data_IF_997985156129
#
_entry.id   IF_997985156129
#
_cell.length_a   1.000
_cell.length_b   1.000
_cell.length_c   1.000
_cell.angle_alpha   90.00
_cell.angle_beta   90.00
_cell.angle_gamma   90.00
#
_symmetry.space_group_name_H-M   'P 1'
#
loop_
_entity.id
_entity.type
_entity.pdbx_description
1 polymer ?
#
# COMPACT_ATOMS: atom_id res chain seq x y z
N UNK A 1 14.69 23.38 8.39
CA UNK A 1 13.63 23.04 9.47
C UNK A 1 12.36 22.57 8.86
N UNK A 2 11.99 22.34 9.33
CA UNK A 2 10.22 21.70 8.54
C UNK A 2 9.10 21.11 9.66
N UNK A 3 8.04 21.67 9.35
CA UNK A 3 7.13 21.04 10.31
C UNK A 3 6.23 20.15 9.31
N UNK A 4 5.76 19.01 9.44
CA UNK A 4 5.04 17.94 8.27
C UNK A 4 3.91 17.31 9.23
N UNK A 5 2.67 17.32 8.74
CA UNK A 5 1.87 16.57 9.20
C UNK A 5 1.33 15.00 7.72
N UNK A 6 1.11 13.84 8.21
CA UNK A 6 0.77 13.38 7.75
C UNK A 6 0.11 11.42 8.35
N UNK A 7 -0.88 10.45 7.67
CA UNK A 7 -1.42 9.58 8.13
C UNK A 7 -0.25 8.36 8.36
N UNK A 8 -0.10 8.15 9.33
CA UNK A 8 0.43 6.37 9.45
C UNK A 8 -0.25 5.79 10.35
N UNK A 9 -0.35 4.50 10.13
CA UNK A 9 -1.16 3.77 11.57
C UNK A 9 -2.38 3.86 11.51
N UNK A 10 -3.04 4.44 10.84
CA UNK A 10 -4.68 5.00 11.21
C UNK A 10 -4.83 6.15 11.88
N UNK A 11 -3.27 7.11 12.42
CA UNK A 11 -3.26 8.59 12.92
C UNK A 11 -2.79 9.62 12.44
N UNK A 12 -2.68 10.52 12.76
CA UNK A 12 -2.29 12.04 11.90
C UNK A 12 -0.76 11.99 12.84
N UNK A 13 0.24 11.55 12.39
CA UNK A 13 1.68 12.29 13.00
C UNK A 13 2.18 13.52 12.40
N UNK A 14 2.13 14.40 13.73
CA UNK A 14 3.10 15.83 13.45
C UNK A 14 4.13 15.63 13.70
N UNK A 15 4.93 15.98 12.76
CA UNK A 15 6.77 16.30 13.13
C UNK A 15 6.84 17.72 13.21
N UNK A 16 7.62 18.18 13.67
CA UNK A 16 8.35 19.54 14.12
C UNK A 16 9.81 19.52 13.73
N UNK A 17 10.92 20.10 12.81
CA UNK A 17 11.54 19.80 13.36
C UNK A 17 12.65 21.58 12.79
N UNK A 18 12.97 21.72 13.95
CA UNK A 18 13.77 23.04 14.14
C UNK A 18 15.30 23.22 14.22
N UNK A 19 15.85 21.90 13.64
CA UNK A 19 17.49 21.76 14.15
C UNK A 19 17.89 22.95 13.02
N UNK A 20 18.91 23.70 13.85
CA UNK A 20 19.27 24.72 13.76
C UNK A 20 20.79 24.45 12.57
N UNK A 21 21.34 24.86 11.33
CA UNK A 21 22.20 24.39 10.95
C UNK A 21 23.01 25.47 10.83
N UNK A 22 23.19 26.20 11.53
CA UNK A 22 24.05 27.55 11.75
C UNK A 22 24.86 27.07 12.96
N UNK A 23 26.09 27.71 13.14
CA UNK A 23 26.94 28.03 14.08
C UNK A 23 26.45 28.32 15.28
N UNK A 24 26.96 27.59 16.55
CA UNK A 24 26.27 28.16 17.85
C UNK A 24 24.74 27.45 18.12
N UNK A 25 24.52 26.40 17.67
CA UNK A 25 23.18 25.70 18.19
C UNK A 25 23.18 24.63 19.37
N UNK A 26 23.51 24.97 20.73
CA UNK A 26 23.72 24.07 21.54
C UNK A 26 22.45 23.04 21.67
N UNK A 27 23.12 21.44 21.47
CA UNK A 27 22.39 20.67 21.29
C UNK A 27 20.64 20.51 20.31
N UNK A 28 20.81 20.25 18.91
CA UNK A 28 19.49 19.40 18.54
C UNK A 28 19.30 18.18 18.90
N UNK A 29 18.16 17.66 19.68
CA UNK A 29 17.51 16.78 20.05
C UNK A 29 17.28 15.80 18.66
N UNK A 30 17.24 16.41 17.84
CA UNK A 30 15.96 16.12 16.35
C UNK A 30 14.67 16.31 16.51
N UNK A 31 13.92 15.83 15.66
CA UNK A 31 12.60 15.72 15.49
C UNK A 31 11.32 15.69 16.10
N UNK A 32 10.56 16.51 16.72
CA UNK A 32 9.49 16.28 17.63
C UNK A 32 8.40 15.86 16.84
N UNK A 33 7.74 15.35 17.91
CA UNK A 33 6.43 13.84 17.39
C UNK A 33 4.93 14.04 18.51
N UNK A 34 3.95 14.64 17.48
CA UNK A 34 2.87 14.36 18.34
C UNK A 34 1.95 13.40 16.87
N UNK A 35 1.16 12.58 17.96
CA UNK A 35 0.06 11.95 17.26
C UNK A 35 -1.36 11.74 17.81
N UNK A 36 -2.08 12.06 16.78
CA UNK A 36 -3.69 12.34 16.93
C UNK A 36 -4.36 11.59 16.23
N UNK A 37 -5.63 11.27 16.39
CA UNK A 37 -6.61 10.42 15.66
C UNK A 37 -6.07 9.32 15.63
N UNK A 38 -7.75 8.22 15.26
CA UNK A 38 -7.65 6.58 15.02
C UNK A 38 -8.30 6.10 13.99
N UNK A 39 -8.18 5.44 13.26
CA UNK A 39 -8.67 4.73 11.86
C UNK A 39 -9.05 5.46 10.92
N UNK A 40 -8.17 6.74 10.75
CA UNK A 40 -8.16 8.07 9.90
C UNK A 40 -8.03 7.72 8.53
N UNK A 41 -8.24 6.16 8.20
CA UNK A 41 -8.11 5.66 6.74
C UNK A 41 -9.51 4.95 6.53
N UNK A 42 -10.20 5.53 6.60
CA UNK A 42 -11.65 4.70 6.60
C UNK A 42 -12.40 5.52 4.93
N UNK A 43 -11.57 6.39 4.47
CA UNK A 43 -12.02 7.31 3.18
C UNK A 43 -13.43 7.99 3.43
N UNK A 44 -13.56 8.75 4.62
CA UNK A 44 -14.10 9.65 4.76
C UNK A 44 -13.46 10.96 5.29
N UNK A 45 -14.20 12.79 5.69
CA UNK A 45 -13.09 13.37 5.58
C UNK A 45 -13.41 13.66 7.10
N UNK A 46 -11.43 13.88 7.33
CA UNK A 46 -11.19 14.44 8.62
C UNK A 46 -10.55 15.79 8.49
N UNK A 47 -10.64 16.65 9.29
CA UNK A 47 -10.37 18.03 9.69
C UNK A 47 -9.05 17.28 10.86
N UNK A 48 -8.00 18.24 10.27
CA UNK A 48 -6.40 18.60 10.71
C UNK A 48 -6.32 19.91 11.57
N UNK A 49 -6.11 20.06 12.43
CA UNK A 49 -5.62 21.32 13.03
C UNK A 49 -4.39 21.33 13.74
N UNK A 50 -3.57 22.38 13.41
CA UNK A 50 -2.21 22.46 13.78
C UNK A 50 -2.32 23.94 14.83
N UNK A 51 -1.85 24.28 15.45
CA UNK A 51 -1.61 25.19 16.29
C UNK A 51 -0.04 25.13 17.07
N UNK A 52 0.68 26.30 16.75
CA UNK A 52 2.04 26.36 17.46
C UNK A 52 1.54 28.05 18.04
N UNK A 53 2.52 27.92 18.90
CA UNK A 53 3.12 29.44 19.82
C UNK A 53 4.40 29.37 20.45
N UNK A 54 5.59 29.56 19.81
CA UNK A 54 6.43 29.70 20.40
C UNK A 54 7.22 28.02 20.64
N UNK A 55 7.42 27.68 21.41
CA UNK A 55 7.92 26.02 21.79
C UNK A 55 6.36 25.11 22.30
N UNK A 56 5.42 25.50 22.02
CA UNK A 56 3.74 24.84 22.82
C UNK A 56 3.18 24.25 21.21
N UNK A 57 2.68 23.70 20.58
CA UNK A 57 2.52 22.70 19.87
C UNK A 57 1.07 22.04 19.86
N UNK A 58 -0.22 22.03 19.05
CA UNK A 58 -1.15 21.32 19.48
C UNK A 58 -1.47 20.80 18.44
N UNK A 59 -1.99 19.58 18.80
CA UNK A 59 -2.55 18.93 17.36
C UNK A 59 -3.89 18.29 17.47
N UNK A 60 -5.09 18.79 16.45
CA UNK A 60 -6.04 18.08 16.79
C UNK A 60 -6.96 17.75 15.72
N UNK A 61 -7.75 16.40 15.82
CA UNK A 61 -7.49 15.59 14.61
C UNK A 61 -9.15 15.21 14.96
N UNK A 62 -9.98 15.89 14.22
CA UNK A 62 -11.61 16.49 14.65
C UNK A 62 -11.76 15.97 16.05
N UNK A 63 -12.14 15.32 16.91
CA UNK A 63 -12.17 15.73 18.38
C UNK A 63 -11.03 15.59 19.43
N UNK A 64 -9.89 14.66 18.73
CA UNK A 64 -9.15 14.22 18.81
C UNK A 64 -7.99 15.28 19.30
N UNK A 65 -6.85 15.49 20.42
CA UNK A 65 -6.04 16.64 20.90
C UNK A 65 -5.10 15.93 21.36
N UNK A 66 -4.00 16.21 20.89
CA UNK A 66 -2.54 15.91 21.25
C UNK A 66 -1.62 17.45 21.59
N UNK A 67 -1.43 17.57 22.78
CA UNK A 67 -0.12 18.68 23.08
C UNK A 67 1.12 18.66 23.56
N UNK A 68 2.03 19.44 22.73
CA UNK A 68 3.49 19.15 23.24
C UNK A 68 4.19 20.05 23.63
N UNK A 69 5.35 20.04 23.95
CA UNK A 69 6.03 21.33 24.38
C UNK A 69 7.70 20.92 23.95
N UNK A 70 8.44 21.83 22.71
CA UNK A 70 9.42 21.95 22.42
C UNK A 70 10.09 21.84 23.45
N UNK A 71 11.81 20.71 23.27
CA UNK A 71 12.89 20.90 24.03
C UNK A 71 13.65 21.60 23.26
N UNK A 72 14.63 22.30 24.04
CA UNK A 72 15.57 23.31 23.30
C UNK A 72 15.23 24.91 23.00
N UNK A 73 16.01 26.33 22.91
CA UNK A 73 15.73 27.23 23.18
C UNK A 73 14.99 27.94 21.23
N UNK A 74 15.51 26.78 20.44
CA UNK A 74 14.57 27.40 18.79
C UNK A 74 13.32 27.49 19.13
N UNK A 75 13.04 28.74 18.21
CA UNK A 75 11.33 28.84 18.07
C UNK A 75 11.18 29.25 16.97
N UNK A 76 11.62 29.74 16.25
CA UNK A 76 11.84 30.20 14.75
C UNK A 76 11.47 28.99 13.58
N UNK A 77 10.52 29.03 12.53
CA UNK A 77 10.37 27.87 11.56
C UNK A 77 10.96 28.83 9.81
N UNK A 78 12.29 28.51 9.71
CA UNK A 78 12.47 29.14 8.48
C UNK A 78 11.70 28.07 7.14
N UNK A 79 10.91 28.66 6.32
CA UNK A 79 10.66 27.28 4.83
C UNK A 79 10.55 28.60 3.65
N UNK A 80 10.29 27.87 2.84
CA UNK A 80 10.64 28.05 1.22
C UNK A 80 9.38 28.40 0.73
N UNK A 81 8.46 26.93 0.86
CA UNK A 81 7.48 26.20 0.17
C UNK A 81 6.40 25.75 1.28
N UNK A 82 5.09 25.41 0.61
CA UNK A 82 3.86 24.63 1.51
C UNK A 82 3.85 23.69 0.26
N UNK A 83 4.08 22.36 1.01
CA UNK A 83 4.25 21.38 0.18
C UNK A 83 2.86 20.39 0.65
N UNK A 84 2.16 19.50 -0.71
CA UNK A 84 1.41 18.75 -0.27
C UNK A 84 1.23 17.66 -1.46
N UNK A 85 0.76 16.04 -1.05
CA UNK A 85 1.20 14.93 -2.21
C UNK A 85 2.30 14.45 -2.07
N UNK A 86 3.49 15.19 -2.65
CA UNK A 86 4.90 14.72 -2.27
C UNK A 86 5.81 15.85 -1.56
N UNK A 87 6.82 15.68 -1.08
CA UNK A 87 7.87 15.88 -0.52
C UNK A 87 9.21 16.12 -1.60
N UNK A 88 9.42 17.47 -1.84
CA UNK A 88 10.20 17.62 -3.21
C UNK A 88 11.28 18.32 -2.24
N UNK A 89 11.63 18.86 -1.15
CA UNK A 89 12.81 19.32 -0.55
C UNK A 89 13.03 18.19 0.15
N UNK A 90 13.93 17.48 0.24
CA UNK A 90 14.55 16.62 0.86
C UNK A 90 15.75 16.15 1.69
N UNK A 91 16.88 17.62 1.36
CA UNK A 91 17.88 17.84 2.28
C UNK A 91 17.72 17.73 3.74
N UNK A 92 16.92 17.91 4.40
CA UNK A 92 16.88 17.97 6.01
C UNK A 92 16.32 16.88 6.04
N UNK A 93 15.61 15.29 5.49
CA UNK A 93 14.96 14.39 6.44
C UNK A 93 15.61 13.11 5.96
N UNK A 94 15.60 12.34 7.12
CA UNK A 94 16.28 10.90 6.98
C UNK A 94 15.46 9.95 6.18
N UNK A 95 13.95 10.03 6.33
CA UNK A 95 12.91 9.52 5.43
C UNK A 95 12.26 9.98 4.77
N UNK A 96 12.30 9.73 3.62
CA UNK A 96 10.82 10.22 2.80
C UNK A 96 9.66 10.13 2.95
N UNK A 97 8.75 10.33 3.19
CA UNK A 97 7.57 9.84 3.85
C UNK A 97 6.93 9.62 1.97
N UNK A 98 6.33 8.58 2.25
CA UNK A 98 4.89 8.28 0.67
C UNK A 98 4.45 9.18 0.54
N UNK A 99 4.02 9.21 -0.65
CA UNK A 99 3.07 10.36 -1.72
C UNK A 99 1.66 9.84 -0.97
N UNK A 100 0.89 10.79 -1.12
CA UNK A 100 -0.36 11.07 -0.51
C UNK A 100 -1.44 10.57 -1.75
N UNK A 101 -2.37 9.15 -1.15
CA UNK A 101 -3.31 9.17 -2.22
C UNK A 101 -4.73 9.77 -1.67
N UNK A 102 -5.33 10.13 -2.46
CA UNK A 102 -6.68 10.58 -1.40
C UNK A 102 -6.42 12.69 -2.51
N UNK A 103 -7.52 12.81 -1.28
CA UNK A 103 -8.55 14.32 -1.59
C UNK A 103 -7.71 15.08 -0.19
N UNK A 104 -7.68 16.31 -0.53
CA UNK A 104 -7.14 17.45 0.05
C UNK A 104 -8.45 18.98 -0.18
N UNK A 105 -8.89 19.28 0.81
CA UNK A 105 -9.44 20.34 0.99
C UNK A 105 -8.92 21.46 1.89
N UNK A 106 -9.63 22.77 1.85
CA UNK A 106 -9.44 23.84 2.29
C UNK A 106 -7.82 24.16 3.23
N UNK A 107 -7.07 23.02 3.30
CA UNK A 107 -5.16 23.65 2.97
C UNK A 107 -5.34 25.64 3.78
N UNK A 108 -5.42 25.96 4.97
CA UNK A 108 -5.48 26.79 5.29
C UNK A 108 -4.44 27.18 6.12
N UNK A 109 -3.58 28.15 5.57
CA UNK A 109 -1.90 28.89 6.58
C UNK A 109 -1.46 29.87 6.79
N UNK A 110 -1.86 30.18 8.19
CA UNK A 110 -1.55 31.49 8.68
C UNK A 110 -3.07 32.79 8.22
N UNK A 111 -4.45 31.95 7.84
CA UNK A 111 -5.20 32.33 7.55
C UNK A 111 -5.40 32.65 5.91
N UNK A 112 -4.43 31.86 4.91
CA UNK A 112 -4.47 32.26 3.94
C UNK A 112 -4.79 30.60 2.97
N UNK A 113 -5.99 30.52 1.92
CA UNK A 113 -6.40 29.45 1.97
C UNK A 113 -5.68 29.17 0.23
N UNK A 114 -4.94 27.92 0.56
CA UNK A 114 -3.99 28.03 -0.54
C UNK A 114 -4.21 27.09 -2.03
N UNK A 115 -5.64 25.93 -1.35
CA UNK A 115 -6.10 25.48 -2.22
C UNK A 115 -6.83 26.82 -3.23
N UNK A 116 -7.42 26.65 -2.45
CA UNK A 116 -8.83 27.76 -3.39
C UNK A 116 -8.14 29.32 -3.99
N UNK A 117 -6.93 30.14 -3.96
CA UNK A 117 -6.29 30.58 -4.07
C UNK A 117 -5.47 30.37 -5.31
N UNK A 118 -4.95 28.93 -5.58
CA UNK A 118 -4.16 28.56 -6.61
C UNK A 118 -4.83 28.24 -7.72
N UNK A 119 -6.16 27.66 -7.35
CA UNK A 119 -7.64 27.69 -8.55
C UNK A 119 -8.33 28.64 -8.73
N UNK A 120 -8.10 29.37 -8.26
CA UNK A 120 -8.72 30.84 -8.60
C UNK A 120 -7.77 31.85 -9.53
N UNK A 121 -6.31 31.86 -9.34
CA UNK A 121 -5.57 32.30 -10.01
C UNK A 121 -5.02 33.88 -9.24
N UNK A 122 -5.78 33.90 -7.98
CA UNK A 122 -5.74 34.89 -7.21
C UNK A 122 -3.43 34.87 -6.79
N UNK A 123 -2.88 34.17 -6.61
CA UNK A 123 -1.17 33.72 -6.81
C UNK A 123 -0.74 33.18 -7.97
N UNK A 124 0.41 33.34 -8.63
CA UNK A 124 1.30 32.94 -9.84
C UNK A 124 2.32 31.92 -8.84
N UNK A 125 2.88 31.89 -7.65
CA UNK A 125 3.30 30.96 -7.28
C UNK A 125 3.04 29.70 -7.07
N UNK A 126 1.63 28.82 -7.96
CA UNK A 126 1.62 27.75 -7.10
C UNK A 126 1.75 26.85 -8.60
N UNK A 127 2.67 25.71 -8.01
CA UNK A 127 3.17 24.95 -9.16
C UNK A 127 2.56 23.30 -8.56
N UNK A 128 1.19 22.91 -9.28
CA UNK A 128 0.56 21.51 -9.45
C UNK A 128 0.78 20.86 -10.21
N UNK A 129 0.67 19.27 -10.27
CA UNK A 129 0.18 18.33 -10.93
C UNK A 129 -0.94 17.67 -10.61
N UNK A 130 -1.34 17.99 -9.37
CA UNK A 130 -3.06 17.18 -9.19
C UNK A 130 -3.80 17.77 -9.86
N UNK A 131 -4.97 17.40 -9.64
CA UNK A 131 -6.37 17.71 -9.95
C UNK A 131 -7.48 18.26 -9.04
N UNK A 132 -7.92 19.21 -9.50
CA UNK A 132 -9.31 19.86 -8.64
C UNK A 132 -10.27 19.03 -8.90
N UNK A 133 -11.26 19.04 -7.80
CA UNK A 133 -12.71 18.48 -7.64
C UNK A 133 -11.91 16.37 -7.19
N UNK A 134 -13.24 16.44 -6.48
CA UNK A 134 -13.20 14.88 -6.00
C UNK A 134 -13.95 13.67 -6.70
N UNK A 135 -12.90 12.95 -7.47
CA UNK A 135 -13.16 11.55 -7.90
C UNK A 135 -12.50 10.67 -7.43
N UNK A 136 -13.35 9.37 -7.87
CA UNK A 136 -12.07 8.04 -8.03
C UNK A 136 -11.06 8.43 -7.89
N UNK A 137 -9.92 7.48 -7.01
CA UNK A 137 -8.67 7.63 -7.48
C UNK A 137 -8.18 6.17 -8.02
N UNK A 138 -7.75 5.76 -8.87
CA UNK A 138 -7.17 4.29 -9.30
C UNK A 138 -5.53 5.17 -9.64
N UNK A 139 -4.71 4.95 -8.92
CA UNK A 139 -3.04 5.14 -8.54
C UNK A 139 -2.27 3.76 -9.20
N UNK A 140 -1.79 4.37 -10.29
CA UNK A 140 -0.86 3.48 -10.81
C UNK A 140 -1.12 1.94 -11.55
N UNK A 141 -1.97 2.07 -12.13
CA UNK A 141 -2.73 0.28 -12.61
C UNK A 141 -1.82 -0.08 -13.54
N UNK A 142 -1.83 -1.69 -13.18
CA UNK A 142 -0.61 -2.62 -13.84
C UNK A 142 -1.75 -3.46 -13.61
N UNK A 143 -1.52 -4.86 -15.31
CA UNK A 143 -2.43 -5.41 -15.26
C UNK A 143 -1.25 -6.68 -15.68
N UNK A 144 -2.32 -7.72 -14.98
CA UNK A 144 -1.67 -9.21 -15.07
C UNK A 144 -1.86 -10.10 -16.33
N UNK A 145 -1.80 -10.11 -17.44
CA UNK A 145 -2.18 -10.61 -18.64
C UNK A 145 -2.64 -12.08 -18.53
N UNK A 146 -1.65 -12.77 -17.96
CA UNK A 146 -2.31 -14.31 -18.17
C UNK A 146 -2.09 -14.66 -15.85
N UNK A 147 -2.74 -15.71 -16.05
CA UNK A 147 -2.99 -16.43 -14.22
C UNK A 147 -1.55 -17.13 -13.92
N UNK A 148 -0.58 -17.33 -14.97
CA UNK A 148 0.83 -17.26 -14.40
C UNK A 148 1.88 -16.24 -14.25
N UNK A 149 1.06 -14.72 -14.69
CA UNK A 149 1.97 -13.90 -14.23
C UNK A 149 2.24 -13.40 -13.06
N UNK A 150 3.24 -12.72 -12.12
CA UNK A 150 3.50 -12.80 -11.18
C UNK A 150 4.62 -12.03 -10.36
N UNK A 151 4.73 -11.29 -9.85
CA UNK A 151 6.11 -10.41 -9.39
C UNK A 151 6.24 -10.90 -8.07
N UNK A 152 7.39 -10.66 -7.78
CA UNK A 152 7.91 -10.51 -5.94
C UNK A 152 8.51 -9.13 -5.55
N UNK A 153 8.31 -8.74 -4.65
CA UNK A 153 8.67 -7.65 -3.57
C UNK A 153 9.02 -8.05 -2.79
N UNK A 154 10.21 -7.02 -1.53
CA UNK A 154 10.51 -7.30 -0.75
C UNK A 154 9.64 -7.46 0.41
N UNK A 155 10.10 -7.77 1.27
CA UNK A 155 9.11 -8.85 2.65
C UNK A 155 8.62 -7.63 3.24
N UNK A 156 7.20 -8.31 3.62
CA UNK A 156 5.88 -7.46 3.97
C UNK A 156 6.31 -6.80 5.52
N UNK A 157 6.92 -5.47 5.93
CA UNK A 157 7.03 -5.06 7.29
C UNK A 157 5.60 -4.79 7.64
N UNK A 158 4.96 -5.85 8.46
CA UNK A 158 3.80 -6.04 9.18
C UNK A 158 3.78 -6.63 10.55
N UNK A 159 4.60 -6.15 11.43
CA UNK A 159 5.19 -6.06 12.54
C UNK A 159 3.80 -6.71 14.04
N UNK A 160 3.49 -5.50 14.24
CA UNK A 160 2.83 -5.45 14.95
C UNK A 160 1.63 -4.76 14.78
N UNK A 161 1.36 -3.90 14.09
CA UNK A 161 0.00 -3.64 13.13
C UNK A 161 0.32 -3.49 11.57
N UNK A 162 -0.88 -4.17 10.87
CA UNK A 162 -0.91 -3.99 9.27
C UNK A 162 -2.05 -3.19 8.90
N UNK A 163 -1.91 -2.38 7.70
CA UNK A 163 -2.92 -1.67 6.59
C UNK A 163 -2.23 -2.36 5.79
N UNK A 164 -2.88 -3.17 4.93
CA UNK A 164 -3.13 -3.02 2.76
C UNK A 164 -4.23 -2.85 2.77
N UNK A 165 -3.89 -2.00 1.56
CA UNK A 165 -4.79 -1.60 0.69
C UNK A 165 -4.50 -1.85 -0.87
N UNK A 166 -5.33 -2.11 -1.47
CA UNK A 166 -5.20 -2.16 -2.70
C UNK A 166 -6.59 -1.92 -3.74
N UNK A 167 -6.70 -1.90 -5.07
CA UNK A 167 -7.46 -1.59 -5.57
C UNK A 167 -7.75 -2.64 -7.00
N UNK A 168 -8.48 -3.77 -7.22
CA UNK A 168 -8.82 -4.88 -8.40
C UNK A 168 -9.97 -4.45 -9.41
N UNK A 169 -9.88 -4.83 -10.43
CA UNK A 169 -10.46 -5.55 -11.40
C UNK A 169 -10.13 -6.97 -12.31
N UNK A 170 -10.91 -7.35 -12.26
CA UNK A 170 -11.06 -9.19 -13.22
C UNK A 170 -12.22 -9.14 -13.88
N UNK A 171 -12.30 -10.08 -14.76
CA UNK A 171 -13.11 -11.17 -14.95
C UNK A 171 -12.90 -12.60 -14.64
N UNK A 172 -12.13 -13.13 -14.53
CA UNK A 172 -11.62 -14.30 -13.88
C UNK A 172 -12.61 -14.57 -12.38
N UNK A 173 -13.38 -15.51 -13.17
CA UNK A 173 -13.67 -16.30 -11.95
C UNK A 173 -12.86 -16.91 -10.81
N UNK A 174 -11.82 -17.89 -11.38
CA UNK A 174 -10.94 -19.14 -10.68
C UNK A 174 -10.16 -18.39 -9.39
N UNK A 175 -10.03 -17.19 -9.54
CA UNK A 175 -8.83 -16.80 -8.43
C UNK A 175 -9.72 -16.08 -7.12
N UNK A 176 -10.40 -15.53 -7.54
CA UNK A 176 -11.69 -15.60 -6.27
C UNK A 176 -12.61 -16.80 -6.12
N UNK A 177 -12.92 -16.71 -4.50
CA UNK A 177 -13.09 -18.78 -4.48
C UNK A 177 -14.92 -17.90 -4.35
N UNK A 178 -15.45 -18.83 -5.42
CA UNK A 178 -16.81 -18.38 -5.81
C UNK A 178 -16.72 -16.76 -6.14
N UNK A 179 -16.29 -15.84 -7.15
CA UNK A 179 -16.48 -14.45 -6.91
C UNK A 179 -15.57 -13.84 -5.83
N UNK A 180 -15.87 -14.40 -4.58
CA UNK A 180 -15.52 -13.62 -3.32
C UNK A 180 -13.74 -13.30 -2.75
N UNK A 181 -13.74 -12.51 -2.21
CA UNK A 181 -12.29 -12.17 -2.04
C UNK A 181 -11.97 -13.33 -0.50
N UNK A 182 -11.18 -13.93 -0.26
CA UNK A 182 -10.67 -14.03 0.92
C UNK A 182 -9.07 -14.15 1.18
N UNK A 183 -9.14 -13.58 2.61
CA UNK A 183 -8.63 -13.42 3.34
C UNK A 183 -7.91 -14.37 3.97
N UNK A 184 -6.87 -14.86 3.79
CA UNK A 184 -6.22 -16.09 4.57
C UNK A 184 -4.96 -16.06 5.70
N UNK A 185 -4.73 -16.53 6.86
CA UNK A 185 -3.65 -16.18 7.62
C UNK A 185 -3.33 -16.93 8.79
N UNK A 186 -2.29 -17.07 9.26
CA UNK A 186 -1.65 -17.87 10.54
C UNK A 186 -0.79 -16.96 11.36
N UNK A 187 -1.11 -17.04 12.60
CA UNK A 187 -0.66 -15.97 13.30
C UNK A 187 0.30 -16.99 14.79
N UNK A 188 0.65 -18.42 13.96
CA UNK A 188 1.63 -19.57 15.01
C UNK A 188 0.51 -20.34 15.61
N UNK A 189 -0.92 -19.97 15.31
CA UNK A 189 -2.32 -20.93 16.14
C UNK A 189 -2.77 -21.63 14.88
N UNK A 190 -2.51 -21.72 13.99
CA UNK A 190 -3.09 -22.13 12.44
C UNK A 190 -3.84 -21.24 11.58
N UNK A 191 -3.89 -21.51 10.16
CA UNK A 191 -4.58 -20.79 9.48
C UNK A 191 -5.91 -20.60 9.85
N UNK A 192 -6.36 -19.42 9.18
CA UNK A 192 -7.52 -18.56 9.97
C UNK A 192 -8.06 -17.97 8.57
N UNK A 193 -9.34 -18.11 8.38
CA UNK A 193 -9.91 -17.32 6.81
C UNK A 193 -10.95 -16.49 7.46
N UNK A 194 -10.93 -15.08 6.68
CA UNK A 194 -12.23 -14.30 6.39
C UNK A 194 -12.57 -14.09 5.37
N UNK A 195 -13.77 -14.07 5.07
CA UNK A 195 -14.26 -14.07 4.14
C UNK A 195 -14.66 -12.61 3.43
N UNK A 196 -14.57 -12.13 2.63
CA UNK A 196 -14.99 -10.68 1.95
C UNK A 196 -16.55 -10.72 1.75
N UNK A 197 -17.62 -9.92 2.27
CA UNK A 197 -19.06 -9.53 2.31
C UNK A 197 -19.30 -8.66 1.13
N UNK A 198 -19.81 -9.04 -0.13
CA UNK A 198 -20.65 -8.78 -1.37
C UNK A 198 -21.55 -8.63 -1.20
N UNK A 199 -22.46 -7.93 -1.95
CA UNK A 199 -23.49 -8.49 -2.46
C UNK A 199 -23.77 -9.35 -3.68
N UNK A 200 -22.43 -8.87 -4.11
CA UNK A 200 -22.50 -9.60 -5.77
C UNK A 200 -20.86 -9.91 -6.00
N UNK A 201 -20.74 -11.34 -6.91
CA UNK A 201 -19.84 -11.78 -7.22
C UNK A 201 -18.49 -10.64 -7.52
N UNK A 202 -16.93 -10.48 -7.51
CA UNK A 202 -16.14 -9.04 -7.79
C UNK A 202 -15.50 -9.53 -8.88
N UNK A 203 -15.85 -10.40 -10.08
CA UNK A 203 -15.58 -10.66 -10.95
C UNK A 203 -16.49 -10.20 -12.10
N UNK A 204 -16.59 -8.77 -12.31
CA UNK A 204 -17.57 -7.71 -12.96
C UNK A 204 -17.18 -6.83 -13.69
N UNK A 205 -16.19 -7.32 -13.58
CA UNK A 205 -14.95 -6.38 -14.76
C UNK A 205 -15.07 -4.70 -14.20
N UNK A 206 -15.37 -3.95 -12.80
CA UNK A 206 -15.51 -2.98 -12.29
C UNK A 206 -14.07 -3.03 -11.29
N UNK A 207 -13.86 -2.02 -10.72
CA UNK A 207 -13.01 -1.80 -9.59
C UNK A 207 -13.50 -1.98 -8.56
N UNK A 208 -12.70 -2.64 -7.48
CA UNK A 208 -13.28 -3.50 -6.49
C UNK A 208 -12.39 -2.70 -5.05
N UNK A 209 -12.64 -2.24 -4.15
CA UNK A 209 -11.74 -1.45 -3.14
C UNK A 209 -11.28 -2.49 -2.00
N UNK A 210 -10.04 -3.13 -1.80
CA UNK A 210 -9.63 -4.07 -0.44
C UNK A 210 -8.99 -3.10 0.06
N UNK A 211 -9.43 -3.69 1.41
CA UNK A 211 -8.80 -2.66 2.95
C UNK A 211 -8.40 -4.25 3.82
N UNK A 212 -7.38 -4.53 4.32
CA UNK A 212 -7.32 -5.20 5.04
C UNK A 212 -6.32 -4.52 6.29
N UNK A 213 -7.12 -4.69 7.79
CA UNK A 213 -6.46 -4.13 8.56
C UNK A 213 -6.11 -5.41 10.03
N UNK A 214 -4.88 -4.99 10.68
CA UNK A 214 -4.76 -5.99 11.85
C UNK A 214 -4.15 -4.65 12.72
N UNK A 215 -4.79 -4.56 14.00
CA UNK A 215 -4.84 -3.42 14.94
C UNK A 215 -3.57 -4.20 16.00
N UNK A 216 -3.71 -3.96 17.03
CA UNK A 216 -2.46 -4.43 18.18
C UNK A 216 -3.39 -4.92 19.00
N UNK A 217 -4.49 -5.55 18.81
CA UNK A 217 -5.51 -6.04 19.69
C UNK A 217 -5.65 -7.62 19.13
N UNK A 218 -4.93 -7.99 17.92
CA UNK A 218 -4.84 -8.51 17.14
C UNK A 218 -6.64 -8.86 16.64
N UNK A 219 -7.55 -7.89 16.49
CA UNK A 219 -8.58 -7.43 15.61
C UNK A 219 -8.34 -7.05 13.87
N UNK A 220 -8.61 -8.50 13.50
CA UNK A 220 -8.27 -8.60 11.70
C UNK A 220 -9.63 -7.72 11.15
N UNK A 221 -9.60 -7.03 10.02
CA UNK A 221 -10.59 -6.53 9.30
C UNK A 221 -10.47 -6.53 8.00
N UNK A 222 -11.37 -6.82 6.59
CA UNK A 222 -11.24 -7.27 5.61
C UNK A 222 -13.30 -6.37 5.53
N UNK A 223 -12.32 -5.24 4.29
CA UNK A 223 -13.48 -4.09 3.85
C UNK A 223 -13.29 -4.36 2.26
N UNK A 224 -14.54 -4.74 1.58
CA UNK A 224 -15.03 -5.11 0.66
C UNK A 224 -15.55 -3.99 0.31
N UNK A 225 -15.06 -2.76 -0.64
CA UNK A 225 -15.86 -1.83 -1.14
C UNK A 225 -16.30 -0.82 0.26
N UNK A 226 -17.79 -0.80 0.38
CA UNK A 226 -17.91 -0.39 1.17
C UNK A 226 -18.03 -1.59 2.71
N UNK A 227 -18.17 -2.69 2.77
CA UNK A 227 -18.69 -3.46 4.00
C UNK A 227 -17.19 -4.22 4.21
N UNK A 228 -17.36 -4.40 5.75
CA UNK A 228 -16.31 -4.68 6.61
C UNK A 228 -16.72 -6.01 6.96
N UNK A 229 -15.94 -6.85 7.07
CA UNK A 229 -15.81 -8.40 8.08
C UNK A 229 -14.79 -8.03 9.23
N UNK A 230 -15.08 -8.12 10.53
CA UNK A 230 -13.79 -7.90 11.82
C UNK A 230 -14.04 -8.96 12.39
N UNK A 231 -12.91 -9.56 12.40
CA UNK A 231 -12.86 -11.60 13.61
C UNK A 231 -11.40 -10.46 14.25
N UNK A 232 -11.86 -10.93 15.77
CA UNK A 232 -10.55 -10.56 16.73
C UNK A 232 -9.96 -12.44 16.90
N UNK A 233 -8.74 -12.50 16.57
CA UNK A 233 -7.95 -13.94 17.03
C UNK A 233 -7.04 -13.69 17.98
N UNK A 234 -6.73 -14.70 18.83
CA UNK A 234 -5.66 -15.34 19.63
C UNK A 234 -4.56 -15.87 18.88
N UNK A 235 -3.81 -14.94 19.05
CA UNK A 235 -2.47 -15.64 18.12
C UNK A 235 -1.17 -14.32 18.62
N UNK A 236 0.49 -14.87 18.10
CA UNK A 236 1.22 -14.08 18.12
C UNK A 236 0.91 -12.09 17.91
N UNK A 237 1.43 -11.30 18.90
CA UNK A 237 1.20 -10.15 19.12
C UNK A 237 2.15 -9.74 17.64
N UNK A 238 2.98 -10.71 17.16
CA UNK A 238 3.80 -10.06 16.15
C UNK A 238 4.30 -10.56 14.56
N UNK A 239 3.88 -10.23 13.83
CA UNK A 239 3.91 -10.84 12.93
C UNK A 239 5.15 -10.74 11.98
N UNK A 240 6.30 -11.39 12.26
CA UNK A 240 7.84 -11.62 11.50
C UNK A 240 7.78 -12.63 10.24
N UNK A 241 7.59 -11.73 8.91
CA UNK A 241 7.12 -12.21 7.63
C UNK A 241 8.89 -12.58 7.03
N UNK A 242 8.67 -13.68 6.63
CA UNK A 242 9.99 -14.19 5.75
C UNK A 242 10.11 -14.36 4.25
N UNK A 243 11.51 -13.96 3.54
CA UNK A 243 11.05 -13.99 2.06
C UNK A 243 10.34 -12.96 1.35
N UNK A 244 10.50 -13.08 -0.03
CA UNK A 244 9.68 -12.26 -0.75
C UNK A 244 7.99 -12.12 -0.69
N UNK A 245 7.53 -10.86 -0.50
CA UNK A 245 6.18 -10.37 -1.42
C UNK A 245 5.66 -11.25 -2.56
N UNK A 246 4.74 -11.76 -2.97
CA UNK A 246 4.44 -12.38 -3.96
C UNK A 246 3.08 -11.40 -4.40
N UNK A 247 2.74 -11.41 -5.87
CA UNK A 247 1.92 -10.45 -6.24
C UNK A 247 1.13 -10.94 -7.23
N UNK A 248 0.00 -11.06 -7.23
CA UNK A 248 -0.77 -11.75 -8.41
C UNK A 248 -0.77 -13.04 -8.81
N UNK A 249 0.41 -13.93 -7.88
CA UNK A 249 0.69 -15.39 -8.16
C UNK A 249 2.23 -16.03 -7.57
N UNK A 250 1.89 -17.33 -7.63
CA UNK A 250 3.31 -17.79 -7.43
C UNK A 250 4.16 -18.42 -8.84
N UNK A 251 5.12 -18.93 -8.26
CA UNK A 251 5.83 -19.69 -9.16
C UNK A 251 5.40 -21.01 -9.50
N UNK A 252 5.78 -21.99 -11.16
CA UNK A 252 5.30 -23.18 -11.06
C UNK A 252 5.48 -23.93 -9.76
N UNK A 253 5.00 -25.15 -9.04
CA UNK A 253 5.36 -25.93 -7.69
C UNK A 253 5.22 -24.95 -6.91
N UNK A 254 4.89 -24.08 -6.32
CA UNK A 254 4.85 -23.46 -5.17
C UNK A 254 3.20 -23.83 -4.90
N UNK A 255 2.54 -23.76 -5.61
CA UNK A 255 0.97 -23.62 -5.24
C UNK A 255 0.84 -24.97 -4.43
N UNK A 256 1.34 -25.64 -4.93
CA UNK A 256 1.37 -27.33 -4.29
C UNK A 256 1.43 -26.97 -2.44
N UNK A 257 2.34 -26.16 -1.98
CA UNK A 257 3.13 -26.25 -0.44
C UNK A 257 1.65 -24.79 0.35
N UNK A 258 0.76 -23.94 -0.42
CA UNK A 258 -0.19 -23.81 0.06
C UNK A 258 -1.06 -24.12 1.28
N UNK A 259 -1.39 -23.64 2.47
CA UNK A 259 -2.43 -24.39 3.15
C UNK A 259 -3.62 -24.53 2.68
N UNK A 260 -3.89 -25.64 2.91
CA UNK A 260 -5.66 -26.27 2.39
C UNK A 260 -6.57 -25.25 2.38
N UNK A 261 -6.74 -24.29 3.48
CA UNK A 261 -7.86 -23.16 3.19
C UNK A 261 -7.71 -21.74 2.66
N UNK A 262 -6.41 -21.93 1.74
CA UNK A 262 -6.53 -21.20 0.46
C UNK A 262 -6.99 -22.17 -0.73
N UNK A 263 -7.87 -21.29 -1.15
CA UNK A 263 -8.94 -22.40 -2.33
C UNK A 263 -7.78 -21.95 -3.76
N UNK A 264 -7.46 -21.03 -4.29
CA UNK A 264 -6.37 -20.92 -5.49
C UNK A 264 -5.64 -21.70 -5.58
N UNK A 265 -5.71 -21.95 -6.98
CA UNK A 265 -4.05 -22.89 -7.38
C UNK A 265 -3.82 -22.31 -8.96
N UNK A 266 -4.30 -21.52 -8.66
CA UNK A 266 -3.84 -20.35 -10.09
C UNK A 266 -3.50 -18.88 -9.69
N UNK A 267 -2.63 -18.11 -10.57
CA UNK A 267 -2.68 -17.24 -10.41
C UNK A 267 -3.73 -15.83 -10.47
N UNK A 268 -3.75 -14.50 -10.27
CA UNK A 268 -4.86 -13.56 -10.67
C UNK A 268 -4.36 -12.83 -11.71
N UNK A 269 -5.44 -13.15 -12.77
CA UNK A 269 -5.29 -12.47 -13.72
C UNK A 269 -6.30 -11.14 -13.87
N UNK A 270 -5.87 -10.14 -14.27
CA UNK A 270 -6.45 -8.82 -14.01
C UNK A 270 -5.55 -7.66 -13.80
N UNK A 271 -6.31 -6.17 -13.55
CA UNK A 271 -5.67 -5.22 -13.09
C UNK A 271 -5.56 -5.09 -11.34
N UNK A 272 -4.42 -4.75 -11.17
CA UNK A 272 -4.13 -4.25 -9.22
C UNK A 272 -3.59 -2.55 -9.77
N UNK A 273 -4.43 -1.74 -8.84
CA UNK A 273 -4.22 -0.61 -8.45
C UNK A 273 -4.03 -0.18 -7.41
N UNK A 274 -3.70 1.26 -6.80
CA UNK A 274 -3.64 2.14 -5.76
C UNK A 274 -3.28 0.94 -4.91
N UNK A 275 -1.99 0.36 -4.93
CA UNK A 275 -1.44 -1.22 -3.70
C UNK A 275 -0.93 0.08 -2.91
N UNK A 276 -1.12 -0.12 -1.66
CA UNK A 276 -0.43 0.03 -0.05
C UNK A 276 -0.16 -0.93 0.82
N UNK A 277 1.18 -1.20 1.23
CA UNK A 277 1.57 -1.94 1.58
C UNK A 277 2.35 -1.66 2.82
N UNK A 278 1.49 -1.37 4.08
CA UNK A 278 1.48 -1.09 5.28
C UNK A 278 2.32 0.51 5.31
N UNK A 279 1.53 1.02 4.25
CA UNK A 279 2.11 2.67 4.02
C UNK A 279 3.39 2.55 3.23
N UNK A 280 4.05 1.71 2.76
CA UNK A 280 4.59 1.70 1.51
C UNK A 280 4.06 1.96 0.12
N UNK A 281 4.07 2.56 -0.70
CA UNK A 281 3.90 2.56 -2.18
C UNK A 281 4.00 2.11 -3.22
N UNK A 282 4.58 0.67 -3.48
CA UNK A 282 5.71 -0.32 -4.47
C UNK A 282 4.94 0.54 -6.17
N UNK A 283 6.23 0.77 -6.43
CA UNK A 283 5.73 0.38 -8.30
C UNK A 283 6.16 -0.49 -8.81
N UNK A 284 4.78 -1.30 -8.66
CA UNK A 284 5.10 -2.97 -9.16
C UNK A 284 5.97 -3.49 -9.59
N UNK A 285 6.20 -2.36 -11.20
CA UNK A 285 7.02 -2.90 -12.16
C UNK A 285 8.56 -2.40 -12.07
N UNK A 286 8.77 -1.49 -11.21
CA UNK A 286 10.05 -0.82 -10.95
C UNK A 286 10.68 -1.82 -9.77
N UNK A 287 9.93 -1.88 -8.80
CA UNK A 287 10.52 -2.14 -7.61
C UNK A 287 10.23 -3.65 -7.34
N UNK A 288 9.83 -4.47 -8.24
CA UNK A 288 9.90 -5.70 -8.14
C UNK A 288 10.71 -6.21 -8.53
N UNK A 289 11.35 -7.16 -7.58
CA UNK A 289 12.60 -7.89 -7.29
C UNK A 289 12.71 -9.14 -8.30
N UNK A 290 11.41 -9.96 -8.53
CA UNK A 290 11.12 -10.68 -9.73
C UNK A 290 9.93 -9.98 -10.44
N UNK A 291 9.96 -10.98 -11.83
CA UNK A 291 8.72 -10.76 -12.60
C UNK A 291 8.35 -11.94 -13.50
N UNK A 292 7.50 -12.33 -13.59
CA UNK A 292 7.46 -13.92 -14.66
C UNK A 292 5.88 -13.45 -15.92
N UNK A 293 5.90 -13.81 -16.31
CA UNK A 293 4.75 -13.30 -17.29
C UNK A 293 4.50 -12.34 -17.91
N UNK A 294 3.43 -11.82 -18.37
CA UNK A 294 3.16 -10.71 -19.09
C UNK A 294 2.90 -9.50 -18.09
N UNK A 295 3.28 -8.77 -17.74
CA UNK A 295 2.83 -7.59 -16.61
C UNK A 295 3.17 -6.37 -17.49
N UNK A 296 1.88 -5.43 -17.69
CA UNK A 296 2.22 -4.25 -18.08
C UNK A 296 1.76 -3.24 -17.40
N UNK A 297 1.84 -2.10 -17.66
CA UNK A 297 1.55 -0.63 -17.19
C UNK A 297 0.06 -0.32 -17.46
N UNK A 298 -0.75 0.09 -16.59
CA UNK A 298 -2.41 0.78 -17.72
C UNK A 298 -3.30 -0.65 -17.17
N UNK A 299 -4.16 -0.36 -17.46
CA UNK A 299 -5.67 -1.19 -17.35
C UNK A 299 -6.81 -0.65 -18.56
N UNK A 300 -5.97 -0.77 -19.48
CA UNK A 300 -6.84 -0.26 -20.80
C UNK A 300 -6.60 -1.75 -21.61
N UNK A 301 -7.42 -2.37 -21.03
CA UNK A 301 -7.44 -4.17 -22.14
C UNK A 301 -8.35 -4.92 -21.80
N UNK A 302 -9.89 -4.19 -22.25
CA UNK A 302 -10.48 -4.95 -23.36
C UNK A 302 -10.05 -5.77 -24.26
N UNK A 303 -9.83 -7.18 -24.34
CA UNK A 303 -9.70 -7.51 -25.57
C UNK A 303 -11.46 -7.22 -26.14
N UNK A 304 -11.42 -5.24 -26.64
CA UNK A 304 -12.56 -5.14 -27.37
C UNK A 304 -12.59 -5.89 -28.95
N UNK A 305 -13.30 -6.91 -29.46
CA UNK A 305 -13.38 -7.40 -30.76
C UNK A 305 -13.18 -6.25 -31.91
N UNK A 306 -12.13 -6.33 -31.81
CA UNK A 306 -11.28 -5.86 -33.00
C UNK A 306 -12.24 -6.79 -34.13
N UNK A 307 -12.90 -6.37 -34.73
CA UNK A 307 -13.89 -6.46 -35.91
C UNK A 307 -12.74 -7.34 -37.04
N UNK A 308 -13.12 -8.22 -37.51
CA UNK A 308 -12.34 -8.93 -38.74
C UNK A 308 -12.72 -7.83 -39.67
N UNK A 309 -11.74 -7.88 -40.76
CA UNK A 309 -11.88 -6.45 -41.96
C UNK A 309 -10.66 -5.49 -41.51
N UNK A 310 -9.56 -5.82 -41.64
CA UNK A 310 -8.69 -5.67 -42.98
C UNK A 310 -7.36 -6.95 -43.06
N UNK A 311 -7.05 -7.42 -44.27
CA UNK A 311 -6.14 -8.39 -44.83
C UNK A 311 -4.98 -7.82 -44.79
N UNK A 312 -4.38 -8.74 -44.98
CA UNK A 312 -2.72 -9.50 -45.84
C UNK A 312 -1.81 -8.47 -45.56
N UNK A 313 -0.48 -9.27 -45.25
CA UNK A 313 0.63 -8.76 -46.41
C UNK A 313 2.00 -8.62 -45.75
N UNK A 314 2.56 -9.50 -44.93
CA UNK A 314 4.00 -9.88 -45.64
C UNK A 314 4.27 -10.60 -44.78
N UNK A 315 4.98 -12.14 -45.24
CA UNK A 315 5.39 -13.25 -44.84
C UNK A 315 6.81 -13.00 -44.96
N UNK A 316 7.61 -14.19 -43.89
CA UNK A 316 8.56 -15.39 -44.16
C UNK A 316 9.68 -15.23 -42.61
N UNK A 317 9.71 -16.47 -42.16
CA UNK A 317 10.55 -17.19 -41.80
C UNK A 317 12.06 -17.01 -40.91
N UNK A 318 12.15 -17.95 -39.78
CA UNK A 318 12.88 -18.30 -39.70
C UNK A 318 12.76 -19.27 -38.40
N UNK A 319 12.86 -20.49 -37.96
CA UNK A 319 13.63 -21.47 -37.64
C UNK A 319 14.20 -21.03 -36.29
N UNK A 320 14.37 -21.88 -35.00
CA UNK A 320 14.76 -22.89 -34.14
C UNK A 320 14.85 -22.95 -32.75
N UNK A 321 14.80 -24.37 -32.68
CA UNK A 321 15.27 -24.69 -31.41
C UNK A 321 15.06 -24.28 -29.48
N UNK A 322 14.11 -25.08 -29.13
CA UNK A 322 14.79 -24.72 -27.23
C UNK A 322 16.09 -25.39 -26.92
N UNK A 323 16.68 -25.25 -26.15
CA UNK A 323 17.30 -26.96 -25.50
C UNK A 323 17.18 -26.35 -23.75
N UNK A 324 16.68 -27.36 -22.94
CA UNK A 324 16.41 -26.97 -21.96
C UNK A 324 17.76 -27.28 -20.99
N UNK A 325 17.74 -26.82 -19.68
CA UNK A 325 18.42 -26.98 -18.76
C UNK A 325 18.30 -27.30 -17.28
N UNK A 326 18.26 -28.64 -17.03
CA UNK A 326 18.04 -29.48 -15.77
C UNK A 326 19.30 -28.90 -14.73
N UNK A 327 19.06 -28.47 -13.52
CA UNK A 327 19.81 -28.51 -12.11
C UNK A 327 19.01 -29.34 -10.82
N UNK A 328 19.87 -30.31 -10.28
CA UNK A 328 19.29 -31.03 -9.50
C UNK A 328 20.15 -30.37 -8.27
N UNK A 329 19.67 -30.15 -6.71
CA UNK A 329 20.06 -30.26 -5.73
C UNK A 329 19.31 -31.05 -4.71
N UNK A 330 20.84 -32.03 -4.58
CA UNK A 330 20.40 -33.04 -3.12
C UNK A 330 21.07 -32.27 -1.90
N UNK A 331 20.14 -32.11 -0.94
CA UNK A 331 20.82 -31.40 0.40
C UNK A 331 19.73 -32.50 1.24
N UNK A 332 20.60 -33.90 2.07
CA UNK A 332 19.24 -34.76 3.04
C UNK A 332 19.92 -34.46 4.43
N UNK A 333 19.13 -33.96 5.15
CA UNK A 333 19.40 -33.91 7.20
C UNK A 333 18.33 -33.15 7.70
N UNK A 334 17.81 -33.64 9.45
CA UNK A 334 17.14 -34.96 9.21
C UNK A 334 15.62 -33.92 10.20
N UNK A 335 14.90 -34.20 10.51
CA UNK A 335 13.48 -33.95 11.38
C UNK A 335 14.10 -33.16 12.96
N UNK A 336 13.41 -32.01 12.80
CA UNK A 336 13.36 -31.32 14.26
C UNK A 336 11.65 -30.26 13.64
N UNK A 337 11.04 -30.63 15.16
CA UNK A 337 9.69 -29.93 15.09
C UNK A 337 9.21 -29.17 14.12
N UNK A 338 7.51 -29.03 13.92
CA UNK A 338 7.14 -28.50 13.22
C UNK A 338 6.47 -27.27 13.61
N UNK A 339 7.68 -25.97 13.20
CA UNK A 339 7.40 -24.55 13.78
C UNK A 339 6.25 -24.01 12.21
N UNK A 340 5.14 -23.88 13.05
CA UNK A 340 4.70 -23.01 12.28
C UNK A 340 4.96 -21.66 12.11
N UNK A 341 5.60 -21.25 10.91
CA UNK A 341 5.78 -19.63 10.52
C UNK A 341 4.33 -19.03 10.22
N UNK A 342 4.25 -17.89 10.59
CA UNK A 342 3.08 -17.38 10.06
C UNK A 342 3.30 -16.48 8.99
N UNK A 343 2.39 -16.63 8.34
CA UNK A 343 2.36 -16.03 6.58
C UNK A 343 1.09 -15.21 6.47
N UNK A 344 0.72 -14.47 5.50
CA UNK A 344 -0.35 -14.15 4.98
C UNK A 344 -0.81 -14.53 3.34
N UNK A 345 -1.74 -14.73 2.92
CA UNK A 345 -1.91 -15.29 1.95
C UNK A 345 -3.67 -14.50 1.64
N UNK A 346 -3.87 -14.00 0.85
CA UNK A 346 -4.72 -13.51 -0.36
C UNK A 346 -4.95 -14.40 -1.26
N UNK A 347 -6.05 -13.86 -1.87
CA UNK A 347 -6.21 -14.51 -3.32
C UNK A 347 -5.46 -14.05 -4.34
N UNK A 348 -5.51 -12.42 -4.90
CA UNK A 348 -4.67 -11.56 -5.27
C UNK A 348 -3.09 -11.76 -4.77
N UNK A 349 -2.58 -11.97 -3.48
CA UNK A 349 -1.49 -11.61 -2.68
C UNK A 349 -0.96 -12.54 -1.86
N UNK A 350 -0.08 -12.93 -1.86
CA UNK A 350 0.91 -13.96 -1.37
C UNK A 350 2.23 -13.33 -0.77
N UNK A 351 1.69 -12.87 1.08
CA UNK A 351 3.21 -12.66 1.13
C UNK A 351 3.72 -13.67 2.69
N UNK A 352 4.78 -13.88 1.81
CA UNK A 352 5.43 -15.36 2.65
C UNK A 352 5.04 -16.52 2.51
N UNK A 353 5.68 -17.73 1.79
CA UNK A 353 5.60 -19.25 2.14
C UNK A 353 7.10 -19.72 2.71
N UNK A 354 7.12 -19.45 4.34
CA UNK A 354 8.14 -20.03 4.77
C UNK A 354 8.85 -21.29 4.26
N UNK A 355 9.73 -21.44 3.55
CA UNK A 355 10.01 -22.52 3.19
C UNK A 355 11.11 -23.35 4.42
N UNK A 356 10.59 -24.56 4.98
CA UNK A 356 11.20 -25.03 6.03
C UNK A 356 12.21 -26.00 5.38
#
# INVERSE_FOLDING_TARGET
MYMKAGVGGGRVKLTVNLDCIRINCNSSKGPETLYAGQKLNDNEWHTVRVVRRGKTYKLTVDDDVAEGQMVGDHTRLEFHNIETGIMTERRFVSSIPSSVIGHLQSLRFNGMLYIDLCKNGDIDYCELNARFGVRSIIADPVTFKSKSSYLSLATLQAYASMHLFFQFKTTSPDELVKGYIHYVFDLGNGPNLIKGKSDRALNDNQWHNVAITRDNSNTHTLKVDATATSQSINGAKNLDLKGDLFIAGLGPGMYGNLPKLVASREGYQGCLASVDLNGRLPDLLNDALFRSGQIERGCEGTPSLRSELDLDYYNTNSNSSSPFYLLNANSSSPALCPCRNPFLLLTVLVASLSHC
#
